data_IF_550856905320
#
_entry.id   IF_550856905320
#
_cell.length_a   1.000
_cell.length_b   1.000
_cell.length_c   1.000
_cell.angle_alpha   90.00
_cell.angle_beta   90.00
_cell.angle_gamma   90.00
#
_symmetry.space_group_name_H-M   'P 1'
#
loop_
_entity.id
_entity.type
_entity.pdbx_description
1 polymer ?
#
# COMPACT_ATOMS: atom_id res chain seq x y z
N UNK A 1 -8.43 35.30 -16.07
CA UNK A 1 -8.16 34.26 -14.96
C UNK A 1 -7.50 32.93 -15.23
N UNK A 2 -8.88 32.04 -15.94
CA UNK A 2 -9.29 31.48 -16.22
C UNK A 2 -7.48 30.97 -17.46
N UNK A 3 -6.89 31.59 -18.37
CA UNK A 3 -5.94 31.37 -18.74
C UNK A 3 -4.40 31.41 -18.05
N UNK A 4 -4.28 32.41 -17.04
CA UNK A 4 -3.34 32.11 -15.86
C UNK A 4 -3.49 30.72 -15.09
N UNK A 5 -4.74 30.23 -15.14
CA UNK A 5 -5.00 29.10 -14.04
C UNK A 5 -4.43 27.79 -15.02
N UNK A 6 -5.09 27.65 -16.00
CA UNK A 6 -4.39 26.76 -17.06
C UNK A 6 -2.54 27.16 -16.95
N UNK A 7 -2.02 28.01 -17.27
CA UNK A 7 -0.39 28.16 -17.75
C UNK A 7 -0.25 27.83 -15.95
N UNK A 8 -0.75 27.68 -15.11
CA UNK A 8 -0.46 27.32 -13.65
C UNK A 8 -0.43 25.61 -13.60
N UNK A 9 -1.55 25.34 -14.04
CA UNK A 9 -2.07 23.41 -13.74
C UNK A 9 -1.01 22.92 -14.88
N UNK A 10 -1.11 23.45 -16.11
CA UNK A 10 -0.31 22.48 -16.66
C UNK A 10 1.41 23.03 -16.96
N UNK A 11 2.14 24.07 -15.90
CA UNK A 11 3.18 24.50 -16.16
C UNK A 11 4.01 24.54 -17.49
N UNK A 12 3.00 25.13 -18.36
CA UNK A 12 3.30 25.54 -19.56
C UNK A 12 4.47 26.32 -20.09
N UNK A 13 4.63 27.21 -18.82
CA UNK A 13 5.76 28.54 -18.39
C UNK A 13 6.84 27.89 -17.93
N UNK A 14 7.02 26.86 -16.72
CA UNK A 14 7.58 26.42 -16.70
C UNK A 14 7.64 24.56 -16.01
N UNK A 15 7.92 23.59 -16.87
CA UNK A 15 7.62 22.54 -17.21
C UNK A 15 8.06 22.01 -15.79
N UNK A 16 9.57 22.06 -15.40
CA UNK A 16 10.29 21.89 -13.82
C UNK A 16 9.95 21.82 -12.90
N UNK A 17 8.72 22.85 -12.92
CA UNK A 17 8.16 23.27 -11.67
C UNK A 17 6.51 22.60 -11.13
N UNK A 18 6.26 21.71 -12.38
CA UNK A 18 4.94 20.96 -12.11
C UNK A 18 5.43 19.59 -11.08
N UNK A 19 6.30 19.36 -10.67
CA UNK A 19 6.59 18.10 -9.97
C UNK A 19 6.37 18.92 -8.68
N UNK A 20 6.71 19.75 -8.26
CA UNK A 20 6.52 20.64 -7.36
C UNK A 20 5.11 21.56 -6.86
N UNK A 21 4.67 21.93 -7.57
CA UNK A 21 3.37 22.40 -7.65
C UNK A 21 2.43 21.12 -7.42
N UNK A 22 2.81 20.02 -8.12
CA UNK A 22 1.54 18.98 -7.63
C UNK A 22 1.58 18.19 -6.16
N UNK A 23 3.12 18.31 -6.21
CA UNK A 23 3.56 18.39 -4.39
C UNK A 23 2.93 18.87 -3.32
N UNK A 24 3.37 20.24 -3.39
CA UNK A 24 2.73 21.82 -3.19
C UNK A 24 1.28 21.44 -2.75
N UNK A 25 0.84 21.34 -3.84
CA UNK A 25 -0.82 21.86 -3.63
C UNK A 25 -1.61 20.59 -3.05
N UNK A 26 -1.05 19.53 -3.48
CA UNK A 26 -1.75 17.97 -2.86
C UNK A 26 -1.15 18.23 -1.10
N UNK A 27 -0.33 18.30 -0.82
CA UNK A 27 -0.02 18.35 1.00
C UNK A 27 -1.15 19.41 1.46
N UNK A 28 -0.65 20.55 0.59
CA UNK A 28 -1.43 22.04 1.05
C UNK A 28 -3.32 21.75 1.44
N UNK A 29 -3.30 20.87 0.59
CA UNK A 29 -5.08 20.31 0.43
C UNK A 29 -5.52 19.80 1.66
N UNK A 30 -4.11 18.58 1.78
CA UNK A 30 -4.40 17.80 3.29
C UNK A 30 -4.46 18.11 4.17
N UNK A 31 -2.98 18.64 4.40
CA UNK A 31 -2.74 19.65 5.93
C UNK A 31 -3.89 20.37 6.48
N UNK A 32 -4.72 21.40 5.25
CA UNK A 32 -6.00 22.32 5.31
C UNK A 32 -7.12 21.64 5.62
N UNK A 33 -7.04 20.36 4.75
CA UNK A 33 -8.42 19.90 5.29
C UNK A 33 -8.22 18.74 6.98
N UNK A 34 -7.34 18.02 7.15
CA UNK A 34 -7.13 17.56 8.17
C UNK A 34 -7.05 18.67 9.43
N UNK A 35 -6.74 20.02 9.44
CA UNK A 35 -6.85 20.91 10.52
C UNK A 35 -8.17 21.57 10.74
N UNK A 36 -8.93 21.75 9.36
CA UNK A 36 -10.05 22.33 9.25
C UNK A 36 -11.16 21.47 9.55
N UNK A 37 -11.00 20.62 9.15
CA UNK A 37 -12.35 19.39 9.61
C UNK A 37 -11.90 18.42 11.00
N UNK A 38 -10.46 19.12 11.52
CA UNK A 38 -10.38 18.14 12.93
C UNK A 38 -10.40 16.95 12.61
N UNK A 39 -10.06 16.17 11.29
CA UNK A 39 -9.91 14.59 11.74
C UNK A 39 -9.16 14.08 12.87
N UNK A 40 -8.12 15.06 13.08
CA UNK A 40 -7.13 14.59 13.94
C UNK A 40 -7.49 13.96 15.44
N UNK A 41 -8.90 14.50 15.67
CA UNK A 41 -9.39 14.24 16.91
C UNK A 41 -10.08 13.42 17.01
N UNK A 42 -9.32 12.37 17.53
CA UNK A 42 -10.12 10.93 17.78
C UNK A 42 -10.84 11.05 19.17
N UNK A 43 -11.85 9.85 18.86
CA UNK A 43 -12.52 9.53 19.51
C UNK A 43 -11.91 8.46 20.73
N UNK A 44 -11.59 8.77 22.12
CA UNK A 44 -10.81 7.49 23.29
C UNK A 44 -12.22 6.76 22.78
N UNK A 45 -11.92 5.44 22.90
CA UNK A 45 -13.07 4.37 22.45
C UNK A 45 -12.06 3.19 22.95
N UNK A 46 -12.11 2.45 23.96
CA UNK A 46 -11.48 0.69 24.24
C UNK A 46 -10.34 1.10 23.43
N UNK A 47 -8.69 1.50 24.55
CA UNK A 47 -7.41 1.59 24.18
C UNK A 47 -7.23 2.79 23.08
N UNK A 48 -8.08 3.52 22.47
CA UNK A 48 -7.93 4.43 21.26
C UNK A 48 -7.44 3.09 19.99
N UNK A 49 -8.78 3.09 19.48
CA UNK A 49 -9.18 1.94 18.40
C UNK A 49 -8.01 2.92 16.86
N UNK A 50 -8.51 3.94 17.16
CA UNK A 50 -8.61 4.87 15.85
C UNK A 50 -7.16 5.05 15.66
N UNK A 51 -6.01 4.85 16.73
CA UNK A 51 -4.63 4.77 16.35
C UNK A 51 -4.10 3.84 15.12
N UNK A 52 -5.11 2.98 14.37
CA UNK A 52 -4.50 2.23 13.67
C UNK A 52 -4.24 0.86 14.07
N UNK A 53 -5.08 0.64 15.21
CA UNK A 53 -5.85 -0.56 16.37
C UNK A 53 -4.74 -1.41 17.04
N UNK A 54 -4.22 -2.51 16.89
CA UNK A 54 -2.77 -3.22 16.77
C UNK A 54 -1.27 -1.84 16.58
N UNK A 55 -1.48 -1.71 15.80
CA UNK A 55 -0.07 -0.87 15.43
C UNK A 55 0.32 0.47 16.71
N UNK A 56 -0.69 1.19 16.59
CA UNK A 56 -1.18 2.12 18.06
C UNK A 56 -0.91 1.80 19.42
N UNK A 57 -1.29 0.23 19.45
CA UNK A 57 -1.29 -0.07 21.23
C UNK A 57 0.23 -0.54 20.74
N UNK A 58 1.00 -1.24 20.20
CA UNK A 58 2.07 -1.23 20.15
C UNK A 58 3.26 -0.08 20.07
N UNK A 59 3.12 0.89 19.79
CA UNK A 59 3.35 2.41 20.29
C UNK A 59 3.20 2.88 20.95
N UNK A 60 2.02 2.52 21.71
CA UNK A 60 1.99 3.12 23.14
C UNK A 60 3.45 2.26 24.09
N UNK A 61 2.81 0.96 23.59
CA UNK A 61 4.30 0.12 25.20
C UNK A 61 5.78 0.48 24.41
N UNK A 62 5.67 0.91 23.06
CA UNK A 62 7.45 1.30 22.39
C UNK A 62 7.23 2.73 23.56
N UNK A 63 6.48 3.42 23.80
CA UNK A 63 6.38 5.13 24.01
C UNK A 63 6.54 4.88 25.65
N UNK A 64 5.77 4.05 26.35
CA UNK A 64 6.04 3.82 27.57
C UNK A 64 7.50 2.94 28.49
N UNK A 65 7.69 2.74 27.30
CA UNK A 65 9.33 1.61 28.18
C UNK A 65 8.85 0.03 27.80
N UNK A 66 7.80 -0.24 27.74
CA UNK A 66 7.64 -1.96 27.41
C UNK A 66 8.16 -2.51 26.08
N UNK A 67 8.32 -1.88 25.47
CA UNK A 67 9.07 -2.50 24.02
C UNK A 67 8.12 -2.87 23.36
N UNK A 68 8.45 -3.56 22.15
CA UNK A 68 7.45 -4.10 21.27
C UNK A 68 6.64 -4.93 21.41
N UNK A 69 5.71 -4.36 21.96
CA UNK A 69 4.79 -5.47 23.07
C UNK A 69 3.32 -4.89 22.84
N UNK A 70 2.29 -5.71 23.17
CA UNK A 70 0.84 -4.90 23.41
C UNK A 70 -0.25 -4.40 22.31
N UNK A 71 -0.22 -6.10 21.38
CA UNK A 71 -0.63 -5.55 19.97
C UNK A 71 -2.55 -5.78 20.78
N UNK A 72 -2.88 -5.99 21.50
CA UNK A 72 -4.58 -6.18 22.25
C UNK A 72 -4.25 -4.94 23.61
N UNK A 73 -5.99 -5.65 24.18
CA UNK A 73 -6.71 -4.25 25.18
C UNK A 73 -5.30 -4.51 26.29
N UNK A 74 -4.51 -4.46 27.26
CA UNK A 74 -3.96 -4.07 28.04
C UNK A 74 -2.92 -4.47 27.84
N UNK A 75 -1.72 -5.23 28.75
CA UNK A 75 -0.58 -5.91 28.40
C UNK A 75 -0.50 -7.43 28.32
N UNK A 76 -0.39 -7.60 27.14
CA UNK A 76 -0.47 -9.10 26.58
C UNK A 76 1.14 -9.49 26.47
N UNK A 77 2.45 -8.68 25.99
CA UNK A 77 3.52 -9.10 26.45
C UNK A 77 4.09 -8.77 24.90
N UNK A 78 5.22 -9.31 24.73
CA UNK A 78 5.85 -9.48 23.48
C UNK A 78 5.45 -9.52 21.87
N UNK A 79 5.12 -9.09 20.85
CA UNK A 79 4.81 -9.56 19.61
C UNK A 79 5.80 -9.04 18.08
N UNK A 80 5.29 -9.96 17.52
CA UNK A 80 5.69 -9.82 15.77
C UNK A 80 4.02 -9.84 15.33
N UNK A 81 3.22 -9.14 15.81
CA UNK A 81 1.65 -9.36 15.32
C UNK A 81 1.44 -8.30 14.29
N UNK A 82 2.32 -7.30 14.20
CA UNK A 82 2.73 -6.22 13.25
C UNK A 82 3.83 -6.11 12.60
N UNK A 83 3.97 -5.41 11.05
CA UNK A 83 5.34 -5.39 10.53
C UNK A 83 5.48 -4.32 11.47
N UNK A 84 7.27 -3.83 11.92
CA UNK A 84 7.53 -2.73 12.87
C UNK A 84 7.40 -1.39 12.50
N UNK A 85 7.75 -1.03 11.34
CA UNK A 85 7.94 0.29 10.95
C UNK A 85 6.94 1.32 10.98
N UNK A 86 5.92 1.09 11.03
CA UNK A 86 4.82 1.62 10.95
C UNK A 86 4.67 1.86 12.53
N UNK A 87 4.46 1.19 13.79
CA UNK A 87 4.38 1.06 14.88
C UNK A 87 5.75 2.02 15.68
N UNK A 88 6.44 1.75 15.06
CA UNK A 88 8.17 3.28 15.63
C UNK A 88 7.89 4.40 14.96
N UNK A 89 7.32 4.49 13.81
CA UNK A 89 6.77 6.16 13.30
C UNK A 89 5.40 6.47 14.25
N UNK A 90 4.82 6.14 14.80
CA UNK A 90 3.69 6.30 15.79
C UNK A 90 3.90 6.18 16.88
N UNK A 91 5.28 5.44 17.95
CA UNK A 91 6.26 5.41 18.91
C UNK A 91 6.86 6.55 19.07
N UNK A 92 7.34 7.10 17.79
CA UNK A 92 8.48 8.53 18.07
C UNK A 92 7.65 9.25 18.17
N UNK A 93 6.46 9.66 17.22
CA UNK A 93 5.59 11.00 17.46
C UNK A 93 4.73 10.86 19.43
N UNK A 94 4.53 9.68 19.54
CA UNK A 94 3.92 9.92 20.97
C UNK A 94 5.15 9.97 21.77
N UNK A 95 6.32 9.86 21.63
CA UNK A 95 7.58 10.03 22.86
C UNK A 95 7.26 11.60 22.34
N UNK A 96 7.29 12.23 21.45
CA UNK A 96 7.62 13.72 21.00
C UNK A 96 6.30 14.65 21.39
N UNK A 97 5.26 14.15 21.21
CA UNK A 97 4.31 14.71 21.22
C UNK A 97 2.94 14.37 22.43
N UNK A 98 3.20 13.22 22.63
CA UNK A 98 2.39 12.43 23.89
C UNK A 98 1.84 11.06 23.14
N UNK A 99 1.53 10.14 24.24
CA UNK A 99 0.66 9.15 23.82
C UNK A 99 -0.93 9.41 23.85
N UNK A 100 -1.15 9.05 22.43
CA UNK A 100 -2.94 9.39 22.17
C UNK A 100 -3.45 10.73 21.81
N UNK A 101 -2.04 11.51 21.96
CA UNK A 101 -2.77 13.31 22.07
C UNK A 101 -3.23 13.28 20.52
N UNK A 102 -4.15 14.68 20.47
CA UNK A 102 -4.56 15.19 19.21
C UNK A 102 -3.18 15.76 18.38
N UNK A 103 -2.75 16.57 19.18
CA UNK A 103 -0.84 16.70 18.45
C UNK A 103 -0.26 15.31 17.92
N UNK A 104 0.33 14.67 18.62
CA UNK A 104 0.32 13.41 18.05
C UNK A 104 -0.36 12.71 16.91
N UNK A 105 -1.54 12.50 16.57
CA UNK A 105 -2.00 12.52 15.57
C UNK A 105 -2.18 12.96 14.52
N UNK A 106 -2.41 14.72 14.85
CA UNK A 106 -2.20 15.38 13.54
C UNK A 106 -0.89 15.26 12.71
N UNK A 107 0.27 15.31 13.57
CA UNK A 107 1.76 15.31 13.08
C UNK A 107 1.79 13.08 12.45
N UNK A 108 1.37 12.49 12.72
CA UNK A 108 1.10 11.16 11.87
C UNK A 108 0.48 11.06 10.78
N UNK A 109 -1.06 11.65 10.40
CA UNK A 109 -1.72 12.19 9.70
C UNK A 109 -0.96 13.36 8.56
N UNK A 110 -0.14 13.91 8.86
CA UNK A 110 0.50 15.05 8.53
C UNK A 110 1.68 14.36 7.77
N UNK A 111 2.72 13.58 8.51
CA UNK A 111 3.18 12.39 7.37
C UNK A 111 2.74 12.11 6.32
N UNK A 112 1.74 10.79 7.00
CA UNK A 112 1.05 10.15 5.61
C UNK A 112 0.51 11.41 4.66
N UNK A 113 0.52 12.19 4.68
CA UNK A 113 -0.46 13.11 3.85
C UNK A 113 1.11 13.98 3.18
N UNK A 114 1.88 13.69 3.49
CA UNK A 114 3.44 13.85 2.63
C UNK A 114 3.94 12.82 2.06
N UNK A 115 3.78 11.66 2.44
CA UNK A 115 3.74 10.70 1.46
C UNK A 115 3.03 10.04 0.14
N UNK A 116 1.51 10.87 0.62
CA UNK A 116 0.49 10.69 -0.16
C UNK A 116 0.60 11.94 -1.38
N UNK A 117 1.08 12.88 -1.24
CA UNK A 117 1.46 14.23 -1.89
C UNK A 117 2.48 13.85 -2.97
N UNK A 118 3.74 12.98 -2.14
CA UNK A 118 4.80 12.54 -2.98
C UNK A 118 4.51 11.78 -4.36
N UNK A 119 3.17 10.62 -3.94
CA UNK A 119 2.78 9.79 -5.03
C UNK A 119 2.11 10.64 -5.92
N UNK A 120 1.98 11.50 -5.76
CA UNK A 120 1.30 12.39 -7.26
C UNK A 120 2.83 12.96 -8.43
N UNK A 121 3.24 12.65 -7.44
CA UNK A 121 5.17 13.51 -8.62
C UNK A 121 5.11 11.82 -9.26
N UNK A 122 4.80 10.89 -8.73
CA UNK A 122 5.24 9.54 -8.85
C UNK A 122 4.48 9.17 -9.99
N UNK A 123 3.09 9.58 -9.65
CA UNK A 123 2.30 9.09 -11.04
C UNK A 123 2.56 10.11 -11.90
N UNK A 124 2.69 11.38 -12.05
CA UNK A 124 3.44 11.84 -13.25
C UNK A 124 4.42 11.20 -13.64
N UNK A 125 5.91 11.03 -13.19
CA UNK A 125 6.53 10.21 -13.63
C UNK A 125 6.43 9.14 -14.34
N UNK A 126 5.59 8.03 -13.59
CA UNK A 126 5.16 6.92 -14.30
C UNK A 126 4.69 7.08 -15.55
N UNK A 127 3.01 7.89 -15.72
CA UNK A 127 2.26 7.92 -16.70
C UNK A 127 3.05 8.94 -18.14
N UNK A 128 4.61 9.66 -17.70
CA UNK A 128 4.90 10.11 -18.37
C UNK A 128 5.79 9.32 -19.09
N UNK A 129 6.28 8.58 -18.76
CA UNK A 129 7.41 7.57 -19.39
C UNK A 129 6.52 6.49 -20.01
N UNK A 130 5.21 6.48 -19.43
CA UNK A 130 4.74 5.15 -20.09
C UNK A 130 3.66 5.19 -21.06
N UNK A 131 3.09 6.31 -21.17
CA UNK A 131 2.00 6.86 -21.72
C UNK A 131 1.83 8.45 -22.78
N UNK A 132 2.19 9.24 -22.18
CA UNK A 132 2.08 10.96 -23.07
C UNK A 132 2.15 12.02 -21.51
N UNK A 133 2.41 13.31 -22.09
CA UNK A 133 2.33 14.42 -21.41
C UNK A 133 0.97 14.62 -20.76
N UNK A 134 -0.19 14.51 -21.77
CA UNK A 134 -1.32 14.89 -21.08
C UNK A 134 -1.78 13.83 -20.14
N UNK A 135 -1.71 12.44 -20.38
CA UNK A 135 -1.87 11.15 -19.62
C UNK A 135 -1.08 11.90 -18.18
N UNK A 136 0.17 11.89 -17.92
CA UNK A 136 0.91 12.36 -17.06
C UNK A 136 0.21 13.59 -16.10
N UNK A 137 -0.43 14.78 -16.93
CA UNK A 137 -0.66 15.99 -16.08
C UNK A 137 -1.73 15.18 -15.63
N UNK A 138 -2.75 14.89 -16.30
CA UNK A 138 -4.16 14.77 -15.11
C UNK A 138 -4.16 13.30 -14.54
N UNK A 139 -3.07 12.23 -14.29
CA UNK A 139 -3.13 11.63 -13.55
C UNK A 139 -2.77 11.92 -12.25
N UNK A 140 -1.69 13.14 -12.40
CA UNK A 140 -1.33 13.44 -11.44
C UNK A 140 -2.30 14.30 -10.34
N UNK A 141 -2.69 14.91 -11.30
CA UNK A 141 -4.22 16.05 -10.84
C UNK A 141 -5.13 15.68 -10.36
N UNK A 142 -5.70 14.30 -10.90
CA UNK A 142 -6.26 13.23 -10.36
C UNK A 142 -6.08 12.66 -8.83
N UNK A 143 -4.99 12.35 -9.14
CA UNK A 143 -4.35 11.69 -7.84
C UNK A 143 -3.98 12.50 -6.74
N UNK A 144 -4.07 13.76 -7.02
CA UNK A 144 -3.64 15.29 -5.60
C UNK A 144 -4.68 14.92 -5.32
N UNK A 145 -6.30 15.49 -5.91
CA UNK A 145 -7.70 16.10 -5.76
C UNK A 145 -8.60 14.25 -5.07
N UNK A 146 -7.99 12.99 -5.46
CA UNK A 146 -8.82 12.12 -5.19
C UNK A 146 -9.24 11.70 -3.90
N UNK A 147 -10.49 11.77 -3.41
CA UNK A 147 -11.00 11.95 -2.26
C UNK A 147 -10.62 10.82 -1.43
N UNK A 148 -10.36 9.43 -2.38
CA UNK A 148 -10.15 8.01 -2.00
C UNK A 148 -8.66 8.19 -0.89
N UNK A 149 -7.78 8.99 -2.40
CA UNK A 149 -6.36 8.95 -1.77
C UNK A 149 -6.15 10.30 -0.39
N UNK A 150 -7.03 10.92 -0.39
CA UNK A 150 -7.04 11.65 0.51
C UNK A 150 -7.03 11.33 2.02
N UNK A 151 -8.39 10.30 1.56
CA UNK A 151 -9.14 9.54 3.31
C UNK A 151 -7.97 8.93 4.07
N UNK A 152 -6.96 7.86 3.02
CA UNK A 152 -6.54 7.13 3.99
C UNK A 152 -5.03 7.97 4.37
N UNK A 153 -4.72 9.07 4.01
CA UNK A 153 -3.84 10.14 4.51
C UNK A 153 -4.42 10.96 5.85
N UNK A 154 -5.50 11.20 5.78
CA UNK A 154 -6.13 12.28 6.73
C UNK A 154 -6.89 12.25 7.53
N UNK A 155 -7.73 10.63 7.56
CA UNK A 155 -8.91 10.09 8.07
C UNK A 155 -8.13 9.10 9.36
N UNK A 156 -7.39 7.89 8.54
CA UNK A 156 -6.51 6.69 8.98
C UNK A 156 -5.40 6.70 9.82
N UNK A 157 -5.25 6.79 10.64
CA UNK A 157 -3.61 6.09 11.01
C UNK A 157 -3.08 4.61 10.20
N UNK A 158 -2.77 4.33 9.63
CA UNK A 158 -2.26 3.26 8.75
C UNK A 158 -0.93 3.76 7.93
N UNK A 159 -0.43 1.79 7.69
CA UNK A 159 0.32 2.49 7.08
C UNK A 159 0.65 2.85 5.09
N UNK A 160 -1.06 2.97 4.68
CA UNK A 160 -1.40 2.54 3.63
C UNK A 160 -0.92 3.94 2.53
N UNK A 161 -0.91 4.96 3.17
CA UNK A 161 -0.17 6.37 2.36
C UNK A 161 1.20 6.10 1.88
N UNK A 162 2.50 5.52 3.07
CA UNK A 162 4.05 5.42 3.40
C UNK A 162 3.68 4.36 2.00
N UNK A 163 3.10 3.08 2.42
CA UNK A 163 2.84 1.91 1.63
C UNK A 163 2.86 1.71 0.29
N UNK A 164 1.83 2.68 0.00
CA UNK A 164 1.73 3.34 -1.81
C UNK A 164 2.61 4.01 -2.35
N UNK A 165 3.18 4.79 -1.69
CA UNK A 165 4.29 5.83 -2.30
C UNK A 165 4.98 4.82 -2.26
N UNK A 166 5.81 3.71 -1.43
CA UNK A 166 7.09 3.28 -1.90
C UNK A 166 6.74 2.54 -2.90
N UNK A 167 5.99 1.99 -2.90
CA UNK A 167 5.04 0.89 -4.31
C UNK A 167 5.29 1.53 -5.44
N UNK A 168 4.93 2.28 -5.75
CA UNK A 168 4.87 3.27 -6.71
C UNK A 168 5.94 3.99 -7.04
N UNK A 169 6.98 4.02 -6.27
CA UNK A 169 8.49 4.24 -6.41
C UNK A 169 8.98 3.51 -6.85
N UNK A 170 8.57 2.24 -6.57
CA UNK A 170 9.54 0.58 -7.07
C UNK A 170 8.83 0.13 -8.78
N UNK A 171 7.96 0.81 -8.78
CA UNK A 171 7.41 0.96 -10.24
C UNK A 171 7.79 1.52 -10.65
N UNK A 172 8.21 3.07 -10.56
CA UNK A 172 8.99 3.57 -11.47
C UNK A 172 10.29 3.55 -11.71
N UNK A 173 11.13 2.84 -10.61
CA UNK A 173 12.30 2.35 -10.55
C UNK A 173 12.77 1.47 -11.57
N UNK A 174 11.35 0.18 -11.48
CA UNK A 174 11.76 -0.84 -12.66
C UNK A 174 11.47 0.14 -14.21
N UNK A 175 10.75 0.71 -14.27
CA UNK A 175 10.39 1.60 -15.85
C UNK A 175 11.70 2.27 -16.14
N UNK A 176 12.46 3.29 -15.15
CA UNK A 176 13.39 3.90 -15.22
C UNK A 176 14.67 2.57 -15.19
N UNK A 177 15.13 1.58 -14.82
CA UNK A 177 15.82 0.56 -15.11
C UNK A 177 16.13 0.32 -16.62
N UNK A 178 14.19 -0.11 -17.34
CA UNK A 178 14.29 -0.86 -18.40
C UNK A 178 14.41 0.38 -19.13
N UNK A 179 14.78 1.83 -19.38
CA UNK A 179 15.03 2.76 -20.54
C UNK A 179 13.49 3.29 -20.87
N UNK A 180 12.37 2.85 -19.83
CA UNK A 180 10.86 2.83 -20.77
C UNK A 180 10.76 4.96 -20.73
N UNK A 181 10.80 4.93 -21.43
CA UNK A 181 10.36 6.67 -21.98
C UNK A 181 11.54 7.64 -22.05
N UNK A 182 12.44 7.19 -21.91
CA UNK A 182 13.77 7.74 -21.75
C UNK A 182 14.58 7.76 -23.62
N UNK A 183 14.90 9.04 -23.87
CA UNK A 183 15.55 9.24 -25.19
C UNK A 183 16.85 7.89 -25.68
N UNK A 184 16.82 7.39 -26.61
CA UNK A 184 18.01 6.97 -26.58
C UNK A 184 19.54 7.24 -26.40
N UNK A 185 19.67 8.64 -26.02
CA UNK A 185 20.74 8.97 -26.32
C UNK A 185 21.50 9.11 -25.25
N UNK A 186 21.14 8.83 -23.81
CA UNK A 186 21.84 8.76 -22.18
C UNK A 186 22.41 6.95 -22.47
N UNK A 187 23.87 7.23 -22.76
CA UNK A 187 24.77 6.34 -22.42
C UNK A 187 24.17 5.49 -20.94
N UNK A 188 24.32 4.70 -20.88
CA UNK A 188 23.75 3.93 -19.76
C UNK A 188 25.16 3.91 -18.54
N UNK A 189 25.05 4.94 -17.80
CA UNK A 189 25.66 4.89 -16.37
C UNK A 189 25.69 3.76 -15.93
N UNK A 190 26.28 2.69 -15.71
CA UNK A 190 26.50 2.41 -14.60
C UNK A 190 26.39 2.27 -13.09
N UNK A 191 26.70 3.47 -13.02
CA UNK A 191 26.79 4.18 -11.55
C UNK A 191 24.94 4.29 -11.42
N UNK A 192 24.75 4.86 -12.33
CA UNK A 192 22.90 4.96 -11.47
C UNK A 192 22.24 3.38 -11.99
N UNK A 193 22.56 2.59 -12.95
CA UNK A 193 22.04 1.46 -12.72
C UNK A 193 22.43 0.75 -11.61
N UNK A 194 23.59 1.15 -11.11
CA UNK A 194 24.06 0.38 -9.21
C UNK A 194 23.25 1.10 -8.46
N UNK A 195 23.09 2.29 -8.66
CA UNK A 195 21.93 3.09 -7.40
C UNK A 195 20.68 2.84 -7.55
N UNK A 196 19.87 2.40 -8.87
CA UNK A 196 18.73 1.99 -8.92
C UNK A 196 18.42 0.39 -8.38
N UNK A 197 19.15 0.07 -8.71
CA UNK A 197 18.90 -1.72 -8.19
C UNK A 197 19.73 -1.30 -6.40
N UNK A 198 20.05 -0.71 -5.75
CA UNK A 198 20.76 -0.64 -4.44
C UNK A 198 19.03 0.10 -3.78
N UNK A 199 18.79 0.51 -4.71
CA UNK A 199 17.34 1.61 -4.06
C UNK A 199 16.27 0.40 -4.24
N UNK A 200 16.06 -0.30 -5.42
CA UNK A 200 14.90 -1.32 -5.43
C UNK A 200 15.31 -2.38 -4.11
N UNK A 201 16.35 -2.63 -3.66
CA UNK A 201 16.58 -3.85 -2.71
C UNK A 201 16.40 -2.91 -1.10
N UNK A 202 16.52 -1.85 -0.88
CA UNK A 202 16.12 -0.78 0.39
C UNK A 202 14.81 -0.97 0.17
N UNK A 203 14.01 -0.26 -1.00
CA UNK A 203 12.34 0.49 -0.89
C UNK A 203 11.44 -1.21 -0.37
N UNK A 204 11.93 -2.87 -1.07
CA UNK A 204 11.34 -3.60 -0.83
C UNK A 204 11.90 -4.27 0.55
N UNK A 205 12.91 -4.15 1.18
CA UNK A 205 12.98 -3.76 2.63
C UNK A 205 12.32 -3.49 3.58
N UNK A 206 12.35 -2.05 3.35
CA UNK A 206 10.67 -1.31 3.66
C UNK A 206 9.51 -1.76 3.87
N UNK A 207 9.42 -2.36 2.46
CA UNK A 207 7.48 -2.80 2.00
C UNK A 207 7.84 -3.73 2.56
N UNK A 208 8.81 -4.87 3.38
CA UNK A 208 8.41 -5.75 3.85
C UNK A 208 8.23 -5.62 5.62
N UNK A 209 8.87 -4.63 5.89
CA UNK A 209 8.56 -4.02 7.57
C UNK A 209 7.29 -3.14 7.50
N UNK A 210 6.60 -2.91 6.47
CA UNK A 210 5.28 -1.89 6.74
C UNK A 210 4.23 -3.00 5.89
N UNK A 211 4.42 -3.50 4.66
CA UNK A 211 3.41 -4.55 4.56
C UNK A 211 3.53 -5.46 3.48
N UNK A 212 3.75 -6.60 3.97
CA UNK A 212 4.72 -7.89 3.45
C UNK A 212 4.04 -8.57 2.37
N UNK A 213 2.27 -8.45 2.45
CA UNK A 213 1.72 -9.07 1.42
C UNK A 213 1.88 -8.78 0.12
N UNK A 214 2.75 -7.44 0.15
CA UNK A 214 3.30 -6.72 -1.21
C UNK A 214 4.38 -7.49 -1.81
N UNK A 215 5.21 -8.56 -0.90
CA UNK A 215 6.13 -9.26 -1.85
C UNK A 215 6.30 -10.35 -2.56
N UNK A 216 4.41 -10.45 -2.87
CA UNK A 216 3.65 -11.93 -3.93
C UNK A 216 4.36 -11.20 -4.91
N UNK A 217 4.19 -9.38 -5.47
CA UNK A 217 4.83 -8.92 -6.77
C UNK A 217 6.44 -8.66 -6.79
N UNK A 218 7.36 -9.06 -5.90
CA UNK A 218 8.33 -9.01 -5.97
C UNK A 218 9.41 -9.64 -7.01
N UNK A 219 9.17 -11.16 -6.91
CA UNK A 219 9.94 -11.87 -7.71
C UNK A 219 9.45 -11.10 -9.69
N UNK A 220 8.14 -11.18 -9.70
CA UNK A 220 7.90 -10.52 -11.03
C UNK A 220 8.36 -9.02 -11.42
N UNK A 221 8.23 -8.74 -10.42
CA UNK A 221 8.78 -7.00 -10.92
C UNK A 221 10.69 -7.16 -10.79
N UNK A 222 11.04 -7.92 -10.14
CA UNK A 222 12.75 -8.20 -10.26
C UNK A 222 13.00 -9.17 -11.73
N UNK A 223 12.28 -10.21 -12.22
CA UNK A 223 12.63 -10.75 -13.41
C UNK A 223 12.50 -9.88 -14.20
N UNK A 224 10.90 -8.67 -14.36
CA UNK A 224 11.10 -7.41 -15.21
C UNK A 224 11.91 -6.84 -15.30
N UNK A 225 12.77 -6.19 -14.39
CA UNK A 225 13.88 -5.31 -14.39
C UNK A 225 15.12 -6.31 -14.92
N UNK A 226 15.45 -7.81 -14.18
CA UNK A 226 16.50 -8.26 -15.18
C UNK A 226 16.32 -8.85 -16.47
N UNK A 227 15.49 -8.83 -16.89
CA UNK A 227 14.99 -9.78 -18.38
C UNK A 227 16.21 -8.70 -19.28
N UNK A 228 16.70 -7.57 -19.11
CA UNK A 228 18.02 -7.44 -20.67
C UNK A 228 19.48 -7.61 -19.93
N UNK A 229 19.17 -8.08 -18.66
CA UNK A 229 20.20 -8.63 -18.01
C UNK A 229 20.51 -9.95 -17.76
N UNK A 230 19.96 -10.46 -18.55
CA UNK A 230 20.12 -11.84 -19.25
C UNK A 230 20.90 -11.78 -19.92
N UNK A 231 21.25 -11.25 -20.97
CA UNK A 231 22.65 -11.48 -21.72
C UNK A 231 24.18 -11.10 -21.05
N UNK A 232 23.87 -10.81 -20.05
CA UNK A 232 25.42 -10.68 -19.12
C UNK A 232 25.26 -10.88 -17.47
N UNK A 233 24.83 -12.54 -17.35
CA UNK A 233 25.07 -12.69 -15.89
C UNK A 233 25.54 -12.16 -15.18
N UNK A 234 26.83 -11.78 -15.20
CA UNK A 234 27.68 -11.25 -14.42
C UNK A 234 26.96 -10.58 -13.79
N UNK A 235 26.98 -9.17 -14.67
CA UNK A 235 25.94 -7.98 -13.93
C UNK A 235 24.91 -8.16 -13.06
N UNK A 236 24.23 -9.15 -13.63
CA UNK A 236 22.85 -9.33 -13.34
C UNK A 236 23.30 -10.07 -11.71
N UNK A 237 23.87 -11.05 -11.80
CA UNK A 237 24.46 -11.56 -10.49
C UNK A 237 24.68 -10.40 -9.55
N UNK A 238 25.47 -9.75 -9.80
CA UNK A 238 26.18 -8.52 -8.95
C UNK A 238 25.08 -7.87 -8.68
N UNK A 239 24.12 -7.06 -9.31
CA UNK A 239 23.15 -6.33 -9.00
C UNK A 239 21.72 -6.75 -8.06
N UNK A 240 21.48 -7.94 -8.52
CA UNK A 240 20.87 -9.04 -7.63
C UNK A 240 20.85 -8.94 -6.81
N UNK A 241 22.37 -9.57 -6.40
CA UNK A 241 22.89 -9.12 -5.07
C UNK A 241 22.91 -8.64 -4.25
N UNK A 242 23.01 -7.45 -4.78
CA UNK A 242 23.36 -6.26 -3.88
C UNK A 242 22.01 -5.76 -3.08
N UNK A 243 20.69 -5.50 -4.30
CA UNK A 243 19.61 -5.31 -3.70
C UNK A 243 19.04 -6.59 -2.99
N UNK A 244 19.24 -7.43 -3.15
CA UNK A 244 19.37 -8.72 -2.29
C UNK A 244 19.62 -8.62 -0.83
N UNK A 245 20.94 -8.19 -0.28
CA UNK A 245 22.00 -8.10 0.89
C UNK A 245 20.94 -6.24 1.29
N UNK A 246 20.98 -5.84 0.88
CA UNK A 246 20.45 -4.23 1.12
C UNK A 246 18.77 -4.74 1.37
N UNK A 247 17.99 -5.66 0.73
CA UNK A 247 16.69 -5.81 1.11
C UNK A 247 16.62 -6.45 2.91
N UNK A 248 18.01 -7.52 2.98
CA UNK A 248 18.04 -8.75 4.17
C UNK A 248 18.64 -7.51 5.00
N UNK A 249 19.43 -6.39 4.72
CA UNK A 249 19.91 -5.88 5.61
C UNK A 249 19.15 -5.07 6.92
N UNK A 250 17.78 -4.27 5.76
CA UNK A 250 16.47 -4.00 6.13
C UNK A 250 15.93 -4.45 7.15
N UNK A 251 15.90 -5.98 7.14
CA UNK A 251 15.06 -7.10 7.84
C UNK A 251 15.88 -7.42 8.64
N UNK A 252 17.10 -7.28 9.11
CA UNK A 252 18.05 -8.05 9.77
C UNK A 252 17.90 -7.58 11.15
N UNK A 253 17.77 -6.54 11.54
CA UNK A 253 17.27 -5.67 13.30
C UNK A 253 16.10 -6.56 13.54
N UNK A 254 15.08 -6.40 13.05
CA UNK A 254 13.85 -7.57 13.21
C UNK A 254 13.86 -8.64 13.44
N UNK A 255 14.51 -9.39 12.08
CA UNK A 255 15.20 -10.95 13.03
C UNK A 255 15.40 -11.19 13.70
N UNK A 256 16.72 -10.58 13.97
CA UNK A 256 17.16 -10.50 14.86
C UNK A 256 16.42 -10.22 16.51
N UNK A 257 15.95 -9.17 16.42
CA UNK A 257 14.88 -9.11 17.43
C UNK A 257 13.68 -10.26 17.67
N UNK A 258 12.87 -10.36 16.77
CA UNK A 258 12.42 -12.21 16.90
C UNK A 258 13.39 -12.84 17.18
N UNK A 259 13.88 -13.31 16.98
CA UNK A 259 14.64 -14.76 17.68
C UNK A 259 15.21 -14.76 18.54
N UNK A 260 15.67 -13.59 19.30
CA UNK A 260 15.83 -13.44 20.75
C UNK A 260 15.14 -13.63 21.69
N UNK A 261 13.52 -13.19 21.10
CA UNK A 261 12.52 -12.57 21.76
C UNK A 261 11.76 -13.96 22.33
N UNK A 262 11.54 -14.71 20.95
CA UNK A 262 10.56 -15.69 20.30
C UNK A 262 11.68 -17.20 19.92
N UNK A 263 12.53 -17.12 20.29
CA UNK A 263 13.86 -18.45 19.36
C UNK A 263 12.36 -18.65 17.99
N UNK A 264 11.91 -18.05 16.95
CA UNK A 264 11.61 -18.27 15.89
C UNK A 264 11.85 -17.40 15.07
N UNK A 265 12.17 -18.08 13.29
CA UNK A 265 12.32 -17.19 12.60
C UNK A 265 11.09 -16.25 12.02
N UNK A 266 10.89 -15.01 12.36
CA UNK A 266 9.88 -14.37 12.22
C UNK A 266 10.42 -13.63 11.41
N UNK A 267 10.59 -13.10 9.77
CA UNK A 267 10.99 -12.35 9.10
C UNK A 267 10.48 -11.03 9.03
N UNK A 268 9.18 -11.00 8.95
CA UNK A 268 8.37 -9.76 8.77
C UNK A 268 6.92 -9.67 9.69
N UNK A 269 5.81 -10.16 9.73
CA UNK A 269 5.20 -10.01 11.02
C UNK A 269 4.64 -11.85 11.12
N UNK A 270 4.03 -12.44 12.46
CA UNK A 270 4.22 -13.48 12.95
C UNK A 270 2.74 -13.97 13.05
N UNK A 271 1.86 -12.96 12.55
CA UNK A 271 0.24 -13.34 12.63
C UNK A 271 0.08 -14.25 11.11
N UNK A 272 -0.06 -15.06 10.55
CA UNK A 272 -0.22 -15.37 9.50
C UNK A 272 -1.08 -16.45 9.98
N UNK A 273 -0.90 -17.68 10.60
CA UNK A 273 -1.69 -18.70 11.20
C UNK A 273 -3.17 -18.57 11.56
N UNK A 274 -3.36 -17.27 12.28
CA UNK A 274 -4.45 -16.58 12.47
C UNK A 274 -5.24 -16.43 11.70
N UNK A 275 -5.00 -15.05 10.49
CA UNK A 275 -5.42 -14.57 9.28
C UNK A 275 -6.23 -16.03 8.63
N UNK A 276 -5.12 -16.79 8.53
CA UNK A 276 -5.91 -17.76 8.20
C UNK A 276 -6.59 -18.79 8.21
N UNK A 277 -6.77 -19.07 9.70
CA UNK A 277 -7.77 -19.37 10.43
C UNK A 277 -9.41 -18.87 10.57
N UNK A 278 -9.52 -17.19 10.45
CA UNK A 278 -10.09 -16.69 10.35
C UNK A 278 -10.81 -16.53 9.07
N UNK A 279 -9.94 -17.14 7.78
CA UNK A 279 -10.35 -16.73 6.15
C UNK A 279 -11.61 -18.05 5.96
N UNK A 280 -11.21 -19.03 6.51
CA UNK A 280 -11.92 -20.02 6.40
C UNK A 280 -13.19 -20.76 7.83
N UNK A 281 -13.37 -19.58 8.31
CA UNK A 281 -14.28 -19.95 9.76
C UNK A 281 -15.84 -19.20 9.19
N UNK A 282 -16.70 -20.64 9.13
CA UNK A 282 -17.81 -20.25 8.72
C UNK A 282 -18.90 -18.82 9.13
N UNK A 283 -18.84 -18.41 10.26
CA UNK A 283 -19.49 -17.38 11.17
C UNK A 283 -18.56 -15.54 10.12
N UNK A 284 -17.93 -15.94 9.55
CA UNK A 284 -17.09 -14.84 8.98
C UNK A 284 -17.59 -14.71 7.40
N UNK A 285 -18.29 -15.95 6.61
CA UNK A 285 -18.69 -16.00 5.59
C UNK A 285 -17.65 -15.21 4.63
N UNK A 286 -16.38 -15.50 5.04
CA UNK A 286 -15.28 -14.56 4.60
C UNK A 286 -15.30 -13.22 4.34
N UNK A 287 -15.48 -12.92 5.42
CA UNK A 287 -15.35 -11.03 5.57
C UNK A 287 -14.38 -10.95 6.86
N UNK A 288 -13.77 -9.41 7.28
CA UNK A 288 -12.91 -9.53 8.24
C UNK A 288 -13.34 -9.01 9.22
N UNK A 289 -15.38 -9.18 9.29
CA UNK A 289 -16.04 -8.85 10.74
C UNK A 289 -16.28 -9.23 11.90
N UNK A 290 -15.83 -10.89 11.92
CA UNK A 290 -16.49 -11.42 13.35
C UNK A 290 -14.71 -11.32 13.29
N UNK A 291 -14.26 -11.30 14.91
CA UNK A 291 -13.57 -11.09 15.96
C UNK A 291 -13.01 -12.69 16.11
N UNK A 292 -12.23 -13.40 15.95
CA UNK A 292 -11.59 -14.38 16.20
C UNK A 292 -9.77 -13.99 16.85
N UNK A 293 -10.11 -12.57 16.56
CA UNK A 293 -8.43 -11.81 17.01
C UNK A 293 -9.00 -11.59 18.14
N UNK A 294 -7.36 -12.24 18.83
CA UNK A 294 -7.84 -11.64 20.56
C UNK A 294 -7.29 -10.30 20.94
N UNK A 295 -8.40 -9.59 20.20
CA UNK A 295 -8.22 -8.06 20.72
C UNK A 295 -9.16 -8.15 22.09
N UNK A 296 -10.08 -8.14 22.59
CA UNK A 296 -11.13 -7.84 23.53
C UNK A 296 -10.85 -9.36 24.93
N UNK A 297 -10.94 -8.74 26.03
CA UNK A 297 -10.66 -9.32 26.85
C UNK A 297 -11.93 -10.44 27.56
N UNK A 298 -12.97 -10.07 27.16
CA UNK A 298 -14.17 -11.05 27.29
C UNK A 298 -14.35 -11.83 26.02
N UNK A 299 -13.35 -12.16 24.83
CA UNK A 299 -13.15 -13.10 24.23
C UNK A 299 -12.39 -14.39 24.77
N UNK A 300 -12.87 -15.54 24.48
CA UNK A 300 -12.16 -16.86 24.42
C UNK A 300 -10.92 -16.50 23.83
N UNK A 301 -10.53 -16.29 22.77
CA UNK A 301 -9.05 -16.06 22.37
C UNK A 301 -8.48 -15.36 22.61
N UNK A 302 -9.19 -14.20 23.29
CA UNK A 302 -7.80 -13.27 24.31
C UNK A 302 -7.35 -14.24 25.69
N UNK A 303 -8.14 -14.96 26.18
CA UNK A 303 -7.46 -15.49 27.22
C UNK A 303 -6.49 -16.99 26.64
N UNK A 304 -6.81 -17.51 25.38
CA UNK A 304 -5.69 -18.78 25.04
C UNK A 304 -4.38 -17.63 24.04
N UNK A 305 -4.62 -16.46 23.74
CA UNK A 305 -3.60 -15.77 23.55
C UNK A 305 -2.69 -15.46 24.98
N UNK A 306 -2.96 -15.53 25.77
CA UNK A 306 -2.60 -14.75 27.25
C UNK A 306 -2.01 -15.92 27.19
N UNK A 307 -2.73 -17.01 27.87
CA UNK A 307 -2.28 -18.75 28.29
C UNK A 307 -0.46 -19.61 27.52
N UNK A 308 -1.44 -19.19 26.02
CA UNK A 308 -0.31 -19.61 25.19
C UNK A 308 1.02 -19.23 24.35
N UNK A 309 0.56 -17.84 24.64
CA UNK A 309 1.96 -16.78 24.14
C UNK A 309 1.47 -16.75 22.57
N UNK A 310 2.14 -15.88 22.24
CA UNK A 310 1.91 -15.20 20.57
C UNK A 310 2.03 -16.49 19.70
N UNK A 311 3.68 -16.95 19.67
CA UNK A 311 4.13 -17.75 18.87
C UNK A 311 3.23 -19.23 18.22
N UNK A 312 2.66 -19.90 19.83
CA UNK A 312 2.18 -20.66 20.28
C UNK A 312 0.61 -20.87 20.10
N UNK A 313 0.15 -19.61 19.95
CA UNK A 313 -1.24 -19.29 19.42
C UNK A 313 -1.28 -19.72 18.57
N UNK A 314 -0.67 -18.74 17.52
CA UNK A 314 -0.90 -18.49 15.76
C UNK A 314 -0.41 -19.72 15.15
N UNK A 315 0.40 -20.95 16.19
CA UNK A 315 0.89 -22.25 15.41
C UNK A 315 -0.45 -22.88 15.78
N UNK A 316 -1.00 -22.74 16.64
CA UNK A 316 -2.47 -23.72 16.63
C UNK A 316 -3.40 -23.16 15.72
N UNK A 317 -3.32 -22.00 15.69
CA UNK A 317 -4.88 -21.26 14.15
C UNK A 317 -4.06 -21.63 13.24
N UNK A 318 -3.48 -21.77 12.92
CA UNK A 318 -2.03 -22.51 11.88
C UNK A 318 -2.76 -23.54 11.48
N UNK A 319 -2.42 -25.06 12.23
CA UNK A 319 -2.84 -25.86 12.22
C UNK A 319 -4.33 -26.59 11.97
N UNK A 320 -5.15 -25.49 13.03
CA UNK A 320 -6.63 -25.86 12.89
C UNK A 320 -7.08 -25.27 11.59
N UNK A 321 -6.45 -23.85 10.88
CA UNK A 321 -6.99 -23.45 10.06
C UNK A 321 -6.63 -24.40 8.80
N UNK A 322 -4.96 -25.12 8.26
CA UNK A 322 -5.15 -26.18 7.53
C UNK A 322 -5.70 -27.48 7.84
N UNK A 323 -6.43 -27.94 8.68
CA UNK A 323 -7.15 -29.00 8.81
C UNK A 323 -8.95 -28.52 8.24
N UNK A 324 -9.03 -27.74 8.70
CA UNK A 324 -10.18 -26.76 8.41
C UNK A 324 -10.14 -26.54 6.63
N UNK A 325 -9.45 -25.92 5.79
CA UNK A 325 -9.14 -25.82 4.72
C UNK A 325 -9.05 -27.40 4.21
N UNK A 326 -8.22 -28.61 4.64
CA UNK A 326 -8.63 -29.93 4.00
C UNK A 326 -9.71 -30.69 4.43
N UNK A 327 -10.25 -30.20 4.91
CA UNK A 327 -11.93 -31.19 4.90
C UNK A 327 -13.40 -30.22 4.77
N UNK A 328 -13.24 -28.87 4.27
CA UNK A 328 -13.95 -28.13 3.75
C UNK A 328 -13.50 -27.01 2.65
N UNK A 329 -12.35 -27.53 1.73
CA UNK A 329 -11.59 -26.77 0.61
C UNK A 329 -12.49 -26.02 -0.41
N UNK A 330 -13.74 -26.77 -0.42
CA UNK A 330 -15.15 -25.76 -1.80
C UNK A 330 -15.39 -24.84 -0.65
N UNK A 331 -15.38 -24.51 0.27
CA UNK A 331 -15.95 -23.13 1.37
C UNK A 331 -14.81 -22.25 1.18
N UNK A 332 -13.39 -23.00 1.73
CA UNK A 332 -12.42 -22.29 1.15
C UNK A 332 -11.95 -21.19 -0.02
N UNK A 333 -12.52 -22.18 -1.35
CA UNK A 333 -12.42 -21.57 -2.70
C UNK A 333 -13.72 -20.74 -2.58
N UNK A 334 -15.05 -20.86 -2.43
CA UNK A 334 -16.21 -19.88 -2.06
C UNK A 334 -15.85 -18.57 -1.49
N UNK A 335 -15.06 -18.66 -0.78
CA UNK A 335 -14.60 -17.24 0.78
C UNK A 335 -13.49 -16.86 -0.21
N UNK A 336 -12.93 -16.94 -1.32
CA UNK A 336 -11.76 -16.67 -1.74
C UNK A 336 -11.83 -15.68 -2.79
N UNK A 337 -12.83 -16.71 -3.27
CA UNK A 337 -14.04 -16.15 -4.82
C UNK A 337 -14.58 -14.26 -4.18
N UNK A 338 -14.86 -14.62 -3.13
CA UNK A 338 -15.99 -13.61 -2.65
C UNK A 338 -14.98 -12.35 -2.08
N UNK A 339 -13.94 -12.86 -1.59
CA UNK A 339 -12.82 -11.72 -1.36
C UNK A 339 -12.26 -11.35 -2.62
N UNK A 340 -12.19 -12.32 -3.42
CA UNK A 340 -11.64 -11.46 -4.78
C UNK A 340 -13.00 -10.42 -5.40
N UNK A 341 -13.98 -10.59 -5.38
CA UNK A 341 -15.17 -10.29 -5.67
C UNK A 341 -14.88 -8.37 -4.74
N UNK A 342 -15.23 -8.97 -3.66
CA UNK A 342 -14.76 -7.69 -2.77
C UNK A 342 -13.71 -6.94 -2.77
N UNK A 343 -12.46 -7.21 -3.45
CA UNK A 343 -11.02 -6.51 -3.74
C UNK A 343 -11.73 -5.56 -4.34
N UNK A 344 -12.28 -5.71 -5.54
CA UNK A 344 -12.48 -5.23 -6.92
C UNK A 344 -13.62 -3.90 -6.79
N UNK A 345 -14.59 -4.53 -6.17
CA UNK A 345 -15.73 -3.98 -6.18
C UNK A 345 -15.97 -3.26 -4.75
N UNK A 346 -14.99 -3.65 -3.82
CA UNK A 346 -15.92 -2.91 -2.75
C UNK A 346 -16.23 -3.42 -1.49
N UNK A 347 -15.68 -3.59 -0.36
CA UNK A 347 -16.22 -4.38 0.59
C UNK A 347 -17.64 -3.67 1.87
N UNK A 348 -18.72 -4.18 1.96
CA UNK A 348 -19.75 -3.40 2.06
C UNK A 348 -19.40 -3.35 3.93
N UNK A 349 -19.78 -2.19 4.40
CA UNK A 349 -19.93 -1.57 5.86
C UNK A 349 -20.99 -2.09 6.37
N UNK A 350 -21.89 -3.06 7.49
CA UNK A 350 -23.19 -2.98 7.46
C UNK A 350 -23.65 -2.09 8.54
N UNK A 351 -22.69 -1.75 9.51
CA UNK A 351 -23.44 -1.09 10.54
C UNK A 351 -23.24 0.61 10.49
N UNK A 352 -22.18 1.19 9.85
CA UNK A 352 -22.05 2.76 9.96
C UNK A 352 -22.74 3.96 9.08
N UNK A 353 -23.42 3.53 8.07
CA UNK A 353 -23.72 4.13 7.00
C UNK A 353 -25.02 3.40 6.59
N UNK A 354 -26.23 4.82 6.02
CA UNK A 354 -27.67 4.28 5.21
C UNK A 354 -27.16 3.44 4.45
N UNK A 355 -27.88 2.73 3.76
CA UNK A 355 -28.22 1.63 2.44
C UNK A 355 -27.50 2.65 1.34
N UNK A 356 -27.82 3.86 1.02
CA UNK A 356 -27.64 4.61 -0.21
C UNK A 356 -25.93 5.19 -0.21
N UNK A 357 -25.39 5.93 0.95
CA UNK A 357 -24.32 6.36 0.93
C UNK A 357 -23.22 4.63 0.73
N UNK A 358 -23.25 4.02 1.39
CA UNK A 358 -22.82 2.27 0.81
C UNK A 358 -22.46 1.93 -0.46
N UNK A 359 -23.76 2.29 -1.17
CA UNK A 359 -24.08 1.89 -2.50
C UNK A 359 -23.30 2.41 -3.52
N UNK A 360 -23.13 4.24 -3.20
CA UNK A 360 -22.89 5.10 -3.57
C UNK A 360 -21.18 4.90 -3.89
N UNK A 361 -20.45 4.61 -2.14
CA UNK A 361 -19.52 3.92 -2.13
C UNK A 361 -18.75 3.00 -2.93
N UNK A 362 -19.80 2.10 -2.98
CA UNK A 362 -19.13 0.68 -4.13
C UNK A 362 -19.36 0.80 -5.38
N UNK A 363 -20.57 1.33 -5.45
CA UNK A 363 -20.48 2.10 -7.35
C UNK A 363 -19.35 2.97 -7.32
N UNK A 364 -18.47 3.60 -6.89
CA UNK A 364 -17.55 4.59 -7.21
C UNK A 364 -15.99 3.83 -6.87
N UNK A 365 -16.05 2.24 -6.58
CA UNK A 365 -14.85 1.96 -6.16
C UNK A 365 -15.18 0.94 -7.30
N UNK A 366 -15.87 0.37 -7.42
CA UNK A 366 -16.69 -0.51 -9.05
C UNK A 366 -15.78 0.20 -9.84
N UNK A 367 -16.51 1.58 -10.23
CA UNK A 367 -16.48 2.12 -11.38
C UNK A 367 -15.10 2.48 -11.75
N UNK A 368 -13.96 2.79 -10.64
CA UNK A 368 -12.57 2.90 -10.70
C UNK A 368 -11.63 1.63 -11.39
N UNK A 369 -12.39 0.59 -10.39
CA UNK A 369 -12.03 -0.67 -11.01
C UNK A 369 -11.88 -0.82 -12.76
N UNK A 370 -12.94 -0.86 -12.90
CA UNK A 370 -13.50 -1.27 -14.15
C UNK A 370 -12.63 0.05 -15.15
N UNK A 371 -12.72 1.31 -14.71
CA UNK A 371 -11.89 2.18 -16.00
C UNK A 371 -10.18 1.43 -15.59
N UNK A 372 -9.85 1.08 -14.65
CA UNK A 372 -8.47 0.91 -14.31
C UNK A 372 -7.97 -0.35 -15.17
N UNK A 373 -8.98 -1.52 -15.13
CA UNK A 373 -9.06 -2.88 -15.78
C UNK A 373 -9.33 -2.44 -17.18
N UNK A 374 -10.18 -2.11 -17.57
CA UNK A 374 -10.07 -1.61 -19.21
C UNK A 374 -9.27 -0.81 -20.02
N UNK A 375 -8.32 0.34 -18.87
CA UNK A 375 -7.42 0.58 -19.26
C UNK A 375 -6.13 -0.18 -19.79
N UNK A 376 -5.97 -0.92 -18.85
CA UNK A 376 -4.94 -2.31 -18.83
C UNK A 376 -5.16 -2.85 -19.70
N UNK A 377 -6.38 -3.13 -20.25
CA UNK A 377 -6.34 -4.06 -21.29
C UNK A 377 -6.23 -2.97 -22.65
N UNK A 378 -6.74 -2.04 -23.00
CA UNK A 378 -6.43 -1.32 -24.40
C UNK A 378 -4.58 -0.94 -24.29
N UNK A 379 -4.15 -0.91 -23.22
CA UNK A 379 -2.51 -0.27 -23.02
C UNK A 379 -1.47 -1.97 -23.64
N UNK A 380 -2.10 -2.98 -22.60
CA UNK A 380 -1.74 -4.27 -23.24
C UNK A 380 -1.81 -4.65 -24.78
N UNK A 381 -3.47 -4.58 -25.15
CA UNK A 381 -3.52 -4.36 -26.87
C UNK A 381 -2.49 -3.90 -27.75
N UNK A 382 -2.78 -2.46 -27.21
CA UNK A 382 -1.56 -1.49 -27.57
C UNK A 382 -0.15 -1.68 -27.54
N UNK A 383 0.22 -2.82 -26.86
CA UNK A 383 1.87 -3.50 -26.53
C UNK A 383 2.47 -1.52 -26.08
N UNK A 384 1.83 -1.36 -25.05
CA UNK A 384 2.33 0.14 -24.68
C UNK A 384 3.29 -0.56 -23.55
N UNK A 385 4.45 0.17 -23.76
CA UNK A 385 5.95 -0.30 -22.76
C UNK A 385 5.66 0.18 -21.33
N UNK A 386 5.62 -1.19 -20.32
CA UNK A 386 5.40 -1.36 -19.04
C UNK A 386 4.00 -1.75 -18.58
N UNK A 387 3.38 -1.95 -19.60
CA UNK A 387 2.21 -2.26 -19.46
C UNK A 387 1.85 -4.06 -18.67
N UNK A 388 2.61 -5.00 -19.42
CA UNK A 388 3.06 -6.24 -19.10
C UNK A 388 3.08 -5.58 -17.47
N UNK A 389 4.62 -5.13 -16.67
CA UNK A 389 4.36 -4.52 -15.46
C UNK A 389 3.52 -4.34 -14.54
N UNK A 390 2.30 -3.81 -14.80
CA UNK A 390 1.04 -3.09 -14.64
C UNK A 390 0.20 -4.60 -14.18
N UNK A 391 0.13 -4.97 -15.23
CA UNK A 391 -0.76 -6.41 -15.37
C UNK A 391 -0.16 -7.46 -14.18
N UNK A 392 1.33 -7.49 -13.69
CA UNK A 392 1.25 -8.47 -12.71
C UNK A 392 1.40 -7.97 -11.70
N UNK A 393 1.30 -6.40 -11.21
CA UNK A 393 1.38 -5.51 -10.13
C UNK A 393 -0.29 -5.77 -9.54
N UNK A 394 -1.08 -5.90 -10.85
CA UNK A 394 -2.90 -6.23 -10.69
C UNK A 394 -3.31 -7.70 -10.03
N UNK A 395 -2.26 -8.49 -10.87
CA UNK A 395 -2.75 -9.89 -10.81
C UNK A 395 -2.23 -10.82 -9.53
N UNK A 396 -0.90 -10.08 -9.02
CA UNK A 396 -0.18 -11.03 -7.85
C UNK A 396 -0.48 -9.62 -6.79
N UNK A 397 -0.17 -8.70 -6.48
CA UNK A 397 -0.71 -7.99 -5.49
C UNK A 397 -1.51 -8.43 -4.44
N UNK A 398 -2.64 -8.87 -5.37
CA UNK A 398 -3.74 -9.17 -4.53
C UNK A 398 -4.25 -10.65 -3.88
N UNK A 399 -3.02 -11.46 -4.62
CA UNK A 399 -3.75 -12.42 -4.05
C UNK A 399 -3.11 -12.88 -2.52
N UNK A 400 -2.57 -12.07 -2.09
CA UNK A 400 -2.60 -12.38 -0.30
C UNK A 400 -4.19 -12.34 0.36
N UNK A 401 -4.64 -11.33 0.08
CA UNK A 401 -5.88 -10.75 0.24
C UNK A 401 -7.38 -11.69 -0.53
N UNK A 402 -7.23 -11.93 -1.45
CA UNK A 402 -7.78 -13.40 -1.48
C UNK A 402 -7.81 -14.00 -0.29
N UNK A 403 -6.67 -15.28 -0.57
CA UNK A 403 -6.57 -16.02 0.43
C UNK A 403 -6.84 -16.10 2.10
N UNK A 404 -6.44 -14.54 2.03
CA UNK A 404 -6.67 -14.18 4.13
C UNK A 404 -7.95 -13.36 4.26
N UNK A 405 -7.86 -12.14 3.96
CA UNK A 405 -8.94 -11.18 4.56
C UNK A 405 -8.87 -10.32 3.74
N UNK A 406 -10.22 -9.69 3.18
CA UNK A 406 -10.03 -8.70 2.67
C UNK A 406 -10.38 -7.20 3.05
N UNK A 407 -10.32 -5.71 2.63
CA UNK A 407 -10.66 -4.75 2.91
C UNK A 407 -10.20 -3.78 2.33
N UNK A 408 -11.46 -2.80 2.26
CA UNK A 408 -11.07 -1.35 0.84
C UNK A 408 -9.43 -0.75 1.07
N UNK A 409 -9.26 -0.61 1.93
CA UNK A 409 -8.03 -0.25 2.50
C UNK A 409 -6.58 -1.33 1.84
N UNK A 410 -6.48 -1.90 1.20
CA UNK A 410 -5.71 -3.51 0.42
C UNK A 410 -5.71 -2.92 -0.74
N UNK A 411 -6.35 -2.26 -1.60
CA UNK A 411 -5.92 -1.83 -3.20
C UNK A 411 -5.05 -0.74 -3.30
N UNK A 412 -5.24 0.34 -1.79
CA UNK A 412 -4.27 1.62 -1.72
C UNK A 412 -2.88 1.58 -2.70
N UNK A 413 -2.17 0.31 -2.81
CA UNK A 413 -1.14 0.33 -3.62
C UNK A 413 -1.05 0.19 -4.80
N UNK A 414 -2.45 -0.24 -5.26
CA UNK A 414 -2.97 -0.40 -6.34
C UNK A 414 -3.84 0.98 -7.18
N UNK A 415 -4.15 1.64 -6.43
CA UNK A 415 -4.87 3.18 -6.82
C UNK A 415 -4.31 4.02 -7.49
N UNK A 416 -2.78 4.45 -7.60
CA UNK A 416 -1.79 4.79 -8.41
C UNK A 416 -1.83 4.92 -9.85
N UNK A 417 -2.22 3.27 -9.78
CA UNK A 417 -2.16 2.47 -11.32
C UNK A 417 -3.06 2.55 -12.26
N UNK A 418 -4.32 2.65 -10.82
CA UNK A 418 -5.80 2.51 -11.30
C UNK A 418 -6.07 4.04 -12.20
N UNK A 419 -5.72 4.89 -11.12
CA UNK A 419 -5.85 6.50 -11.82
C UNK A 419 -5.37 6.87 -13.09
N UNK A 420 -3.78 6.17 -13.54
CA UNK A 420 -2.94 6.55 -14.39
C UNK A 420 -3.71 5.80 -15.65
N UNK A 421 -4.39 4.56 -15.58
CA UNK A 421 -5.22 3.80 -16.68
C UNK A 421 -6.28 4.15 -17.25
N UNK A 422 -7.35 4.91 -15.77
CA UNK A 422 -8.82 5.03 -16.24
C UNK A 422 -8.32 6.67 -16.75
N UNK A 423 -7.22 7.36 -16.60
CA UNK A 423 -7.22 8.78 -17.35
C UNK A 423 -6.85 7.96 -18.90
N UNK A 424 -5.73 7.27 -19.00
CA UNK A 424 -5.60 6.83 -20.22
C UNK A 424 -6.70 6.38 -21.18
N UNK A 425 -7.73 5.65 -20.25
CA UNK A 425 -8.79 5.09 -21.23
C UNK A 425 -9.78 6.46 -22.12
N UNK A 426 -9.94 7.49 -20.86
CA UNK A 426 -10.76 8.57 -21.37
C UNK A 426 -9.93 8.98 -22.47
N UNK A 427 -8.50 9.41 -22.13
CA UNK A 427 -8.08 10.33 -23.49
C UNK A 427 -7.79 9.84 -24.57
N UNK A 428 -7.51 8.21 -24.11
CA UNK A 428 -7.81 7.16 -25.86
C UNK A 428 -8.72 7.38 -26.65
N UNK A 429 -10.00 7.62 -25.68
CA UNK A 429 -11.61 8.19 -26.66
C UNK A 429 -11.90 9.75 -27.30
N UNK A 430 -10.87 10.00 -27.04
CA UNK A 430 -10.80 11.69 -27.96
C UNK A 430 -10.01 11.59 -29.38
N UNK A 431 -10.83 11.83 -29.97
CA UNK A 431 -10.46 11.82 -31.21
C UNK A 431 -9.54 13.09 -31.61
N UNK A 432 -8.44 12.59 -32.12
CA UNK A 432 -7.71 14.05 -32.96
C UNK A 432 -8.36 15.26 -33.38
N UNK A 433 -8.36 16.83 -33.07
CA UNK A 433 -9.38 17.63 -34.19
C UNK A 433 -8.59 16.99 -35.26
N UNK A 434 -8.89 17.32 -36.47
CA UNK A 434 -8.51 16.88 -37.24
C UNK A 434 -7.74 18.37 -37.74
N UNK A 435 -6.65 18.71 -37.93
CA UNK A 435 -5.82 19.67 -38.14
C UNK A 435 -6.22 20.24 -39.20
N UNK A 436 -6.96 21.52 -39.15
CA UNK A 436 -7.64 22.06 -40.69
C UNK A 436 -6.49 21.86 -41.58
N UNK A 437 -6.13 21.79 -43.01
CA UNK A 437 -4.91 22.09 -43.74
C UNK A 437 -5.19 23.63 -43.81
N UNK A 438 -4.02 23.96 -43.02
CA UNK A 438 -3.16 25.50 -43.56
C UNK A 438 -3.30 25.67 -44.35
N UNK A 439 -3.63 26.61 -45.50
CA UNK A 439 -4.00 27.36 -46.52
C UNK A 439 -2.57 27.32 -47.11
#
# INVERSE_FOLDING_TARGET
>A
MLSRLKLWLTAEDAPARLPWRLFTTGLLLRVLYLTLAHTYRFRIFQDHFQFGWEMGRIARALATGYGYADPFVGHTGPTAWCPPLYPILIAAAFKLFGVYSPFSAWVILTVNSIFSAATAVLVYNIARRTFNPRVALWSAWFWALYPAAMQYAVHWIWDMAITTCLFTAILLIALITRNIGTPQLETRNSQLETALWSLFGLLWGLIALLNPSLLLFLPACGLWMAWPLLKAPGKLLARATLAAVLCAACLAPWVYRNWNVFHAFIPTRGNLGAELYQSILEEHQGFPWGTTIPYHPAHPEFRAYQTLGEVAYVHQKDLAAKALIATHHRRFAAYALKRFYFFWVGVPHPIEHGFFLEWVRELNYAFGTLCGLFGLALALRRRIPGAILFAFAFTLTPIAFYLLTVQARFRAPLEPLICILGVYLFQSAIRPTPTSPQP
#
